data_IF_710371474591
#
_entry.id   IF_710371474591
#
_cell.length_a   1.000
_cell.length_b   1.000
_cell.length_c   1.000
_cell.angle_alpha   90.00
_cell.angle_beta   90.00
_cell.angle_gamma   90.00
#
_symmetry.space_group_name_H-M   'P 1'
#
loop_
_entity.id
_entity.type
_entity.pdbx_description
1 polymer ?
#
# COMPACT_ATOMS: atom_id res chain seq x y z
N UNK A 1 -8.16 -6.70 2.28
CA UNK A 1 -8.19 -6.68 0.52
C UNK A 1 -7.05 -7.74 0.80
N UNK A 2 -6.88 -8.50 -0.82
CA UNK A 2 -6.16 -9.77 -0.99
C UNK A 2 -5.09 -9.26 -2.41
N UNK A 3 -3.97 -9.40 -2.03
CA UNK A 3 -2.96 -9.48 -3.51
C UNK A 3 -2.51 -10.61 -3.38
N UNK A 4 -2.34 -11.49 -4.95
CA UNK A 4 -1.75 -12.80 -4.71
C UNK A 4 -1.53 -13.31 -6.36
N UNK A 5 0.35 -13.51 -6.12
CA UNK A 5 0.60 -14.20 -7.46
C UNK A 5 0.65 -15.83 -7.72
N UNK A 6 0.64 -16.34 -8.97
CA UNK A 6 0.65 -18.01 -8.44
C UNK A 6 1.29 -18.67 -8.42
N UNK A 7 2.48 -18.20 -7.91
CA UNK A 7 3.46 -18.70 -7.12
C UNK A 7 3.67 -18.94 -5.42
N UNK A 8 2.20 -18.61 -5.13
CA UNK A 8 1.76 -18.32 -3.53
C UNK A 8 2.57 -16.95 -3.11
N UNK A 9 2.94 -16.08 -3.39
CA UNK A 9 3.41 -15.41 -3.09
C UNK A 9 1.96 -14.31 -2.86
N UNK A 10 1.82 -13.80 -1.32
CA UNK A 10 0.28 -12.94 -1.02
C UNK A 10 0.83 -11.83 0.06
N UNK A 11 0.29 -10.88 0.10
CA UNK A 11 0.13 -9.64 0.86
C UNK A 11 -1.72 -9.74 0.59
N UNK A 12 -1.79 -9.61 2.33
CA UNK A 12 -3.24 -9.52 3.14
C UNK A 12 -3.41 -8.04 4.21
N UNK A 13 -4.46 -7.16 3.47
CA UNK A 13 -4.21 -6.34 4.78
C UNK A 13 -5.65 -6.28 5.19
N UNK A 14 -6.26 -6.08 6.20
CA UNK A 14 -7.69 -5.94 6.97
C UNK A 14 -8.17 -4.84 7.52
N UNK A 15 -8.47 -4.42 8.12
CA UNK A 15 -8.63 -3.29 8.75
C UNK A 15 -9.37 -3.49 9.76
N UNK A 16 -8.74 -3.94 11.61
CA UNK A 16 -9.94 -3.99 12.36
C UNK A 16 -10.43 -3.30 13.37
N UNK A 17 -10.01 -1.97 13.05
CA UNK A 17 -10.50 -0.89 14.41
C UNK A 17 -9.54 0.71 14.33
N UNK A 18 -9.79 1.13 14.61
CA UNK A 18 -9.11 2.37 15.45
C UNK A 18 -8.24 2.43 16.18
N UNK A 19 -6.98 3.08 16.23
CA UNK A 19 -6.07 3.02 17.27
C UNK A 19 -6.54 3.66 18.64
N UNK A 20 -7.51 4.28 18.33
CA UNK A 20 -7.75 4.93 19.44
C UNK A 20 -9.47 4.83 19.34
N UNK A 21 -10.19 3.76 19.60
CA UNK A 21 -11.62 3.38 19.37
C UNK A 21 -12.66 4.36 20.13
N UNK A 22 -12.06 4.70 21.37
CA UNK A 22 -13.08 5.87 22.24
C UNK A 22 -12.39 7.35 22.56
N UNK A 23 -11.58 8.04 21.28
CA UNK A 23 -11.55 9.39 21.17
C UNK A 23 -12.96 10.04 20.47
N UNK A 24 -13.04 11.22 21.33
CA UNK A 24 -14.33 12.20 21.20
C UNK A 24 -13.76 12.87 19.99
N UNK A 25 -14.01 12.84 18.99
CA UNK A 25 -13.94 13.98 17.65
C UNK A 25 -15.30 14.85 18.38
N UNK A 26 -14.46 16.42 18.28
CA UNK A 26 -15.40 17.27 18.15
C UNK A 26 -15.67 17.97 16.72
N UNK A 27 -17.01 17.89 15.80
CA UNK A 27 -17.03 18.40 14.89
C UNK A 27 -17.01 19.55 14.49
N UNK A 28 -16.65 20.96 15.67
CA UNK A 28 -16.81 22.20 15.65
C UNK A 28 -15.18 22.35 14.82
N UNK A 29 -13.95 21.23 15.50
CA UNK A 29 -13.15 21.71 15.15
C UNK A 29 -12.38 21.10 13.74
N UNK A 30 -13.15 20.74 12.75
CA UNK A 30 -12.51 19.87 11.99
C UNK A 30 -11.77 18.59 12.10
N UNK A 31 -11.15 17.29 10.98
CA UNK A 31 -11.13 16.27 10.93
C UNK A 31 -9.62 16.28 12.10
N UNK A 32 -9.73 15.29 12.98
CA UNK A 32 -9.05 14.63 13.74
C UNK A 32 -8.34 13.69 13.59
N UNK A 33 -6.94 14.21 12.91
CA UNK A 33 -6.07 13.01 12.36
C UNK A 33 -5.48 12.17 13.67
N UNK A 34 -5.70 12.21 14.53
CA UNK A 34 -4.82 11.21 15.77
C UNK A 34 -6.12 10.25 15.78
N UNK A 35 -7.36 10.57 15.48
CA UNK A 35 -8.29 9.76 15.92
C UNK A 35 -8.82 9.00 14.41
N UNK A 36 -7.87 9.21 13.38
CA UNK A 36 -8.14 8.83 12.38
C UNK A 36 -6.99 7.39 12.12
N UNK A 37 -5.99 7.15 13.33
CA UNK A 37 -5.31 6.17 12.77
C UNK A 37 -6.15 4.51 13.21
N UNK A 38 -5.67 4.05 11.90
CA UNK A 38 -6.54 2.30 11.63
C UNK A 38 -5.46 1.21 12.07
N UNK A 39 -5.82 0.41 12.93
CA UNK A 39 -5.47 -0.98 13.25
C UNK A 39 -5.75 -1.81 12.14
N UNK A 40 -3.92 -1.70 11.26
CA UNK A 40 -4.34 -2.96 10.38
C UNK A 40 -3.81 -4.19 10.72
N UNK A 41 -4.36 -5.65 10.33
CA UNK A 41 -4.06 -6.80 10.30
C UNK A 41 -3.69 -7.59 8.29
N UNK A 42 -2.40 -7.61 9.17
CA UNK A 42 -1.51 -8.05 8.04
C UNK A 42 -0.84 -9.65 7.75
N UNK A 43 -1.06 -10.18 6.92
CA UNK A 43 -0.31 -11.52 6.65
C UNK A 43 -0.03 -11.29 4.98
N UNK A 44 1.40 -12.14 4.97
CA UNK A 44 2.49 -11.83 3.95
C UNK A 44 3.00 -13.34 3.63
N UNK A 45 3.08 -13.97 2.67
CA UNK A 45 4.26 -14.72 2.53
C UNK A 45 4.82 -13.83 1.10
N UNK A 46 6.15 -14.26 1.25
CA UNK A 46 7.24 -13.66 0.58
C UNK A 46 7.53 -15.05 -0.86
N UNK A 47 8.28 -14.83 -2.18
CA UNK A 47 8.53 -15.47 -2.85
C UNK A 47 9.67 -16.51 -2.36
N UNK A 48 10.53 -16.17 -0.91
CA UNK A 48 11.41 -17.51 -0.47
C UNK A 48 10.72 -18.20 0.59
N UNK A 49 9.69 -18.06 0.44
CA UNK A 49 8.58 -18.68 1.38
C UNK A 49 8.91 -18.71 3.07
N UNK A 50 8.99 -16.62 3.15
CA UNK A 50 9.16 -16.54 4.56
C UNK A 50 7.11 -15.48 4.68
N UNK A 51 7.04 -16.05 5.68
CA UNK A 51 5.73 -16.14 6.22
C UNK A 51 5.45 -15.07 7.87
N UNK A 52 5.05 -13.99 7.86
CA UNK A 52 4.57 -13.24 8.67
C UNK A 52 3.65 -12.41 9.17
N UNK A 53 2.60 -12.38 9.91
CA UNK A 53 2.06 -11.61 10.32
C UNK A 53 2.13 -10.02 10.80
N UNK A 54 1.36 -9.17 11.36
CA UNK A 54 1.23 -8.06 11.97
C UNK A 54 0.16 -7.78 12.09
N UNK A 55 0.01 -6.45 13.08
CA UNK A 55 -1.44 -5.92 13.27
C UNK A 55 -0.99 -4.40 14.50
N UNK A 56 -0.96 -3.68 13.29
CA UNK A 56 -0.30 -2.28 14.04
C UNK A 56 -1.26 -1.37 13.33
N UNK A 57 -1.20 -0.01 13.88
CA UNK A 57 -1.37 1.36 13.93
C UNK A 57 -0.61 1.39 12.58
N UNK A 58 -0.64 1.81 11.42
CA UNK A 58 -0.12 2.25 10.06
C UNK A 58 -1.10 2.76 8.72
N UNK A 59 -2.06 2.70 9.08
CA UNK A 59 -3.41 3.73 7.91
C UNK A 59 -4.32 4.74 8.42
N UNK A 60 -4.19 6.15 7.87
CA UNK A 60 -5.59 6.91 8.42
C UNK A 60 -6.67 6.56 7.18
N UNK A 61 -7.45 6.71 7.57
CA UNK A 61 -8.92 6.35 7.05
C UNK A 61 -8.95 6.93 5.31
N UNK A 62 -7.95 7.81 5.19
CA UNK A 62 -7.99 9.02 4.49
C UNK A 62 -6.97 7.82 3.27
N UNK A 63 -6.01 7.68 3.59
CA UNK A 63 -4.99 6.82 3.32
C UNK A 63 -5.21 5.11 2.87
N UNK A 64 -6.32 4.87 3.83
CA UNK A 64 -6.69 3.29 3.58
C UNK A 64 -7.77 3.62 2.19
N UNK A 65 -7.98 4.84 2.15
CA UNK A 65 -8.92 5.40 0.93
C UNK A 65 -8.65 5.77 -0.54
N UNK A 66 -7.18 6.06 -0.32
CA UNK A 66 -5.96 6.36 -1.23
C UNK A 66 -5.33 5.40 -1.28
N UNK A 67 -4.88 3.90 -1.10
CA UNK A 67 -4.85 2.17 -1.25
C UNK A 67 -5.53 2.30 -2.28
N UNK A 68 -7.35 2.27 -1.83
CA UNK A 68 -8.23 1.68 -2.93
C UNK A 68 -8.28 2.25 -4.11
N UNK A 69 -8.00 3.77 -4.21
CA UNK A 69 -8.17 4.57 -5.51
C UNK A 69 -7.21 4.02 -5.91
N UNK A 70 -5.57 3.93 -6.03
CA UNK A 70 -4.18 3.73 -6.24
C UNK A 70 -4.56 2.14 -6.85
N UNK A 71 -5.20 1.29 -6.31
CA UNK A 71 -4.86 -0.16 -6.59
C UNK A 71 -5.91 0.01 -8.32
N UNK A 72 -7.08 0.61 -8.00
CA UNK A 72 -8.17 0.74 -9.31
C UNK A 72 -7.34 1.32 -10.88
N UNK A 73 -6.51 2.83 -10.20
CA UNK A 73 -5.83 3.52 -11.11
C UNK A 73 -4.68 2.46 -11.93
N UNK A 74 -4.06 1.45 -11.13
CA UNK A 74 -3.07 0.65 -11.05
C UNK A 74 -3.96 -0.35 -12.35
N UNK A 75 -5.25 -1.03 -11.83
CA UNK A 75 -5.84 -1.77 -12.48
C UNK A 75 -6.12 -1.81 -14.34
N UNK A 76 -6.56 0.09 -14.41
CA UNK A 76 -6.68 0.56 -15.52
C UNK A 76 -5.34 1.03 -16.45
N UNK A 77 -4.09 0.69 -15.56
CA UNK A 77 -3.00 1.27 -16.12
C UNK A 77 -2.95 3.19 -16.18
N UNK A 78 -3.38 3.82 -15.03
CA UNK A 78 -3.35 5.15 -15.10
C UNK A 78 -2.32 5.31 -14.29
N UNK A 79 -1.41 4.29 -13.92
CA UNK A 79 -0.41 4.61 -12.72
C UNK A 79 0.91 4.24 -13.85
N UNK A 80 1.72 5.24 -14.02
CA UNK A 80 2.90 5.57 -14.63
C UNK A 80 3.84 4.35 -13.81
N UNK A 81 4.64 3.22 -14.31
CA UNK A 81 5.18 2.47 -14.05
C UNK A 81 6.45 3.07 -13.68
N UNK A 82 7.36 2.54 -12.57
CA UNK A 82 8.84 3.59 -12.41
C UNK A 82 9.64 2.43 -13.68
N UNK A 83 10.67 3.02 -13.99
CA UNK A 83 11.57 2.28 -14.82
C UNK A 83 12.85 2.68 -13.68
N UNK A 84 13.39 1.53 -13.39
CA UNK A 84 14.56 1.51 -12.74
C UNK A 84 15.67 1.77 -13.18
N UNK A 85 15.21 3.20 -13.33
CA UNK A 85 16.85 3.90 -13.93
C UNK A 85 17.26 5.07 -12.15
N UNK A 86 18.49 4.58 -11.96
CA UNK A 86 19.53 5.07 -11.25
C UNK A 86 19.49 7.08 -11.29
N UNK A 87 19.21 7.72 -10.41
CA UNK A 87 19.30 8.95 -10.13
C UNK A 87 19.22 10.14 -9.94
N UNK A 88 19.39 11.71 -9.44
CA UNK A 88 20.17 11.50 -8.47
C UNK A 88 18.97 12.26 -7.18
N UNK A 89 20.11 12.05 -6.02
CA UNK A 89 19.26 12.67 -4.52
C UNK A 89 19.81 14.26 -4.86
N UNK A 90 18.59 15.05 -5.16
CA UNK A 90 18.97 16.56 -4.66
C UNK A 90 17.58 16.82 -4.24
N UNK A 91 17.22 18.41 -3.52
CA UNK A 91 17.19 19.50 -3.35
C UNK A 91 15.61 18.86 -2.96
N UNK A 92 15.13 19.60 -1.65
CA UNK A 92 14.14 19.75 -1.01
C UNK A 92 13.24 21.46 -0.70
N UNK A 93 12.59 22.02 -1.64
CA UNK A 93 12.24 23.07 -1.38
C UNK A 93 11.31 23.24 -0.36
N UNK A 94 11.86 24.66 0.60
CA UNK A 94 11.03 24.53 1.86
C UNK A 94 9.58 25.66 1.74
N UNK A 95 8.36 25.21 1.90
CA UNK A 95 7.52 25.88 2.06
C UNK A 95 6.29 25.76 0.79
N UNK A 96 5.42 24.27 0.89
CA UNK A 96 4.01 24.54 0.23
C UNK A 96 3.45 23.23 0.63
N UNK A 97 2.26 23.33 1.57
CA UNK A 97 1.06 22.46 1.55
C UNK A 97 1.53 20.78 2.05
N UNK A 98 1.42 21.12 3.39
CA UNK A 98 0.77 19.48 3.95
C UNK A 98 1.03 18.14 3.23
N UNK A 99 2.22 18.10 2.47
CA UNK A 99 2.22 16.88 2.03
C UNK A 99 4.21 17.14 1.35
N UNK A 100 4.57 15.49 2.04
CA UNK A 100 5.89 16.05 1.42
C UNK A 100 6.26 16.46 0.10
N UNK A 101 7.00 17.24 -0.23
CA UNK A 101 7.30 17.23 -1.89
C UNK A 101 7.56 16.17 -2.20
N UNK A 102 8.25 15.31 -1.88
CA UNK A 102 8.55 13.77 -2.22
C UNK A 102 7.23 12.65 -2.75
N UNK A 103 6.09 13.15 -2.36
CA UNK A 103 4.58 12.57 -2.37
C UNK A 103 4.12 12.47 -3.78
N UNK A 104 4.22 13.65 -4.14
CA UNK A 104 3.44 13.95 -5.73
C UNK A 104 5.02 13.22 -6.64
N UNK A 105 5.84 13.40 -6.68
CA UNK A 105 7.16 13.13 -7.56
C UNK A 105 7.21 11.42 -7.10
N UNK A 106 7.14 11.06 -6.05
CA UNK A 106 6.88 9.32 -5.99
C UNK A 106 5.52 9.27 -6.63
N UNK A 107 4.48 9.69 -6.43
CA UNK A 107 2.86 9.60 -7.03
C UNK A 107 3.08 9.62 -8.88
N UNK A 108 3.96 10.43 -9.36
CA UNK A 108 3.74 10.41 -11.16
C UNK A 108 5.03 9.55 -11.40
N UNK A 109 5.89 9.19 -10.27
CA UNK A 109 6.66 7.94 -11.10
C UNK A 109 5.85 6.22 -10.60
N UNK A 110 4.60 6.38 -9.73
CA UNK A 110 3.50 5.14 -9.76
C UNK A 110 3.80 4.79 -8.36
N UNK A 111 4.88 5.39 -7.49
CA UNK A 111 4.25 4.99 -5.97
C UNK A 111 3.54 5.73 -5.49
N UNK A 112 2.81 4.73 -4.56
CA UNK A 112 2.41 5.41 -3.21
C UNK A 112 3.33 5.43 -2.29
N UNK A 113 3.46 5.95 -1.20
CA UNK A 113 4.00 6.31 0.08
C UNK A 113 3.85 6.98 1.40
N UNK A 114 3.59 6.13 2.47
CA UNK A 114 2.50 6.97 3.16
C UNK A 114 3.59 7.35 4.33
N UNK A 115 3.24 8.64 5.52
CA UNK A 115 4.13 9.04 6.51
C UNK A 115 3.40 8.33 7.73
N UNK A 116 4.38 7.89 8.59
CA UNK A 116 4.84 7.19 9.78
C UNK A 116 4.38 5.35 8.53
N UNK A 117 5.62 4.87 8.06
CA UNK A 117 5.89 4.76 6.89
C UNK A 117 5.86 2.65 7.01
N UNK A 118 4.66 2.90 7.28
CA UNK A 118 4.32 0.81 7.41
C UNK A 118 4.23 0.51 5.70
N UNK A 119 3.56 1.06 5.05
CA UNK A 119 3.20 0.41 3.41
C UNK A 119 3.90 1.88 2.77
N UNK A 120 3.86 1.16 1.55
CA UNK A 120 4.44 1.65 -0.05
C UNK A 120 3.88 0.73 -1.15
N UNK A 121 3.29 1.17 -1.73
CA UNK A 121 2.98 0.57 -3.37
C UNK A 121 3.86 0.92 -4.64
N UNK A 122 4.23 0.49 -5.21
CA UNK A 122 4.22 0.46 -6.54
C UNK A 122 4.03 -0.02 -8.08
N UNK A 123 4.21 -0.01 -9.21
CA UNK A 123 3.88 -0.50 -10.33
C UNK A 123 5.22 -0.68 -11.18
N UNK A 124 5.91 -2.06 -11.50
CA UNK A 124 6.60 -1.89 -12.83
C UNK A 124 5.90 -2.49 -13.53
N UNK A 125 6.68 -2.67 -15.12
CA UNK A 125 6.18 -2.70 -16.12
C UNK A 125 4.89 -3.73 -16.31
N UNK A 126 4.04 -3.52 -17.08
CA UNK A 126 2.82 -4.75 -17.76
C UNK A 126 3.56 -5.76 -17.88
N UNK A 127 2.94 -6.95 -17.76
CA UNK A 127 3.49 -8.19 -17.76
C UNK A 127 2.53 -8.72 -18.80
N UNK A 128 2.90 -10.27 -19.13
CA UNK A 128 1.86 -10.98 -20.15
C UNK A 128 2.22 -12.50 -18.92
N UNK A 129 1.13 -13.04 -18.43
CA UNK A 129 0.86 -14.55 -18.19
C UNK A 129 0.46 -15.59 -19.51
N UNK A 130 1.25 -16.55 -19.42
CA UNK A 130 1.27 -17.16 -20.52
C UNK A 130 -0.35 -18.35 -20.30
N UNK A 131 -0.90 -17.60 -21.24
CA UNK A 131 -2.09 -18.88 -21.13
C UNK A 131 -2.01 -19.87 -22.09
N UNK A 132 -3.07 -21.08 -21.81
CA UNK A 132 -2.99 -22.53 -22.76
C UNK A 132 -3.84 -21.81 -23.50
N UNK A 133 -3.34 -21.53 -25.08
CA UNK A 133 -4.03 -21.37 -25.97
C UNK A 133 -3.15 -19.72 -26.68
N UNK A 134 -2.01 -19.57 -26.15
CA UNK A 134 -0.89 -18.47 -26.63
C UNK A 134 -1.75 -16.75 -26.49
N UNK A 135 -2.87 -16.71 -26.38
CA UNK A 135 -3.38 -15.27 -25.61
C UNK A 135 -2.70 -15.30 -23.92
N UNK A 136 -1.59 -14.55 -23.95
CA UNK A 136 -1.33 -14.22 -22.25
C UNK A 136 -2.64 -13.41 -21.38
N UNK A 137 -2.79 -13.57 -20.51
CA UNK A 137 -3.46 -12.99 -19.57
C UNK A 137 -2.73 -11.41 -19.05
N UNK A 138 -3.06 -10.49 -19.29
CA UNK A 138 -2.04 -9.09 -18.52
C UNK A 138 -2.22 -9.44 -17.71
N UNK A 139 -0.88 -8.90 -16.78
CA UNK A 139 -0.53 -9.10 -15.36
C UNK A 139 0.12 -7.37 -15.10
N UNK A 140 -0.50 -7.16 -14.29
CA UNK A 140 0.33 -6.03 -13.67
C UNK A 140 1.53 -6.54 -12.56
N UNK A 141 2.34 -6.07 -12.17
CA UNK A 141 3.84 -6.33 -11.47
C UNK A 141 3.76 -4.75 -10.41
N UNK A 142 3.09 -5.37 -8.96
CA UNK A 142 3.25 -4.33 -7.74
C UNK A 142 4.11 -5.04 -6.94
N UNK A 143 4.80 -4.00 -6.80
CA UNK A 143 5.95 -3.89 -5.88
C UNK A 143 4.87 -3.26 -3.98
N UNK A 144 4.94 -4.31 -3.48
CA UNK A 144 4.60 -3.64 -1.79
C UNK A 144 5.47 -3.67 -0.91
N UNK A 145 6.02 -2.23 -0.71
CA UNK A 145 7.14 -1.93 0.24
C UNK A 145 6.09 -1.92 1.92
N UNK A 146 6.95 -2.95 3.26
CA UNK A 146 6.45 -3.32 4.33
C UNK A 146 7.19 -2.57 4.96
N UNK A 147 7.46 -1.62 5.82
CA UNK A 147 8.45 -0.99 6.43
C UNK A 147 7.71 -0.71 8.14
N UNK A 148 8.96 -0.50 9.09
CA UNK A 148 8.76 -0.75 10.54
C UNK A 148 7.64 -1.92 11.20
N UNK A 149 6.61 -1.67 11.72
CA UNK A 149 5.88 -2.78 12.85
C UNK A 149 5.10 -3.70 11.52
N UNK A 150 5.57 -3.41 10.52
CA UNK A 150 4.88 -4.77 9.29
C UNK A 150 5.59 -5.49 8.69
N UNK A 151 7.39 -5.08 8.65
CA UNK A 151 8.53 -5.50 8.39
C UNK A 151 8.50 -7.04 9.36
N UNK A 152 9.08 -7.80 8.32
CA UNK A 152 9.61 -9.48 9.02
C UNK A 152 10.10 -9.46 10.38
N UNK A 153 9.75 -10.24 10.90
CA UNK A 153 10.82 -10.20 12.51
C UNK A 153 12.20 -11.41 12.07
N UNK A 154 12.79 -10.99 13.20
CA UNK A 154 13.03 -9.81 14.35
C UNK A 154 13.66 -8.40 13.81
N UNK A 155 12.66 -7.69 14.37
CA UNK A 155 13.11 -6.04 13.95
C UNK A 155 14.55 -5.50 14.30
N UNK A 156 15.64 -5.24 12.99
CA UNK A 156 16.71 -5.35 13.70
C UNK A 156 17.06 -4.17 14.72
N UNK A 157 17.84 -3.86 15.49
CA UNK A 157 18.13 -2.87 16.82
C UNK A 157 18.17 -1.50 15.81
N UNK A 158 19.00 -1.40 14.59
CA UNK A 158 19.04 -0.39 13.89
C UNK A 158 18.95 -0.23 12.12
N UNK A 159 18.31 0.74 11.71
CA UNK A 159 17.27 1.30 10.48
C UNK A 159 16.35 0.29 9.96
N UNK A 160 15.43 1.58 9.92
CA UNK A 160 13.76 0.84 9.39
C UNK A 160 13.95 -0.17 8.33
N UNK A 161 13.53 -1.64 8.60
CA UNK A 161 13.89 -2.59 7.74
C UNK A 161 12.59 -2.57 6.56
N UNK A 162 13.17 -2.30 5.70
CA UNK A 162 11.84 -2.26 4.62
C UNK A 162 11.96 -3.77 4.28
N UNK A 163 10.95 -4.18 3.65
CA UNK A 163 10.83 -5.33 3.03
C UNK A 163 10.01 -4.88 1.64
N UNK A 164 10.19 -5.17 0.95
CA UNK A 164 9.28 -5.26 -0.36
C UNK A 164 9.11 -6.43 -0.79
N UNK A 165 7.68 -7.22 -1.88
CA UNK A 165 7.40 -8.13 -2.09
C UNK A 165 6.55 -7.89 -3.46
N UNK A 166 7.01 -8.55 -4.27
CA UNK A 166 6.72 -8.19 -5.92
C UNK A 166 5.77 -9.19 -6.01
N UNK A 167 4.66 -8.86 -6.61
CA UNK A 167 3.63 -9.29 -6.86
C UNK A 167 3.26 -9.91 -8.57
N UNK A 168 2.70 -10.87 -9.23
CA UNK A 168 2.63 -10.28 -10.58
C UNK A 168 1.06 -10.79 -10.51
N UNK A 169 -0.08 -9.87 -10.35
CA UNK A 169 -1.74 -9.95 -10.28
C UNK A 169 -2.34 -9.28 -11.35
N UNK A 170 -2.96 -10.14 -11.95
CA UNK A 170 -4.14 -9.53 -12.97
C UNK A 170 -4.51 -8.49 -12.51
N UNK A 171 -5.24 -7.38 -13.50
CA UNK A 171 -6.23 -6.51 -12.86
C UNK A 171 -7.64 -6.16 -12.31
N UNK A 172 -8.06 -7.51 -12.34
CA UNK A 172 -9.30 -8.11 -11.69
C UNK A 172 -8.99 -8.03 -10.77
N UNK A 173 -7.76 -8.96 -9.87
CA UNK A 173 -7.34 -8.73 -9.04
C UNK A 173 -7.40 -7.70 -8.04
N UNK A 174 -6.87 -6.50 -8.53
CA UNK A 174 -6.86 -5.49 -8.34
C UNK A 174 -7.68 -4.83 -7.90
N UNK A 175 -9.10 -4.11 -8.82
CA UNK A 175 -10.12 -4.23 -8.45
C UNK A 175 -10.69 -4.75 -6.79
N UNK A 176 -10.91 -6.08 -7.28
CA UNK A 176 -11.51 -6.83 -6.07
C UNK A 176 -10.78 -6.25 -4.98
N UNK A 177 -9.47 -5.94 -4.70
CA UNK A 177 -8.57 -5.88 -3.73
C UNK A 177 -9.15 -4.17 -3.04
N UNK A 178 -9.19 -3.64 -4.21
CA UNK A 178 -9.95 -1.83 -4.04
C UNK A 178 -11.33 -2.23 -3.50
N UNK A 179 -12.15 -2.84 -3.85
CA UNK A 179 -13.69 -3.46 -3.69
C UNK A 179 -13.62 -3.71 -2.02
N UNK A 180 -12.69 -4.99 -1.67
CA UNK A 180 -12.63 -5.41 -0.45
C UNK A 180 -12.18 -4.57 0.72
N UNK A 181 -10.66 -3.44 0.57
CA UNK A 181 -10.60 -2.51 1.49
C UNK A 181 -11.33 -1.29 1.35
N UNK A 182 -12.31 -0.97 0.59
CA UNK A 182 -13.49 -0.09 0.68
C UNK A 182 -14.87 -0.57 1.76
N UNK A 183 -14.90 -1.93 1.50
CA UNK A 183 -15.82 -2.86 2.31
C UNK A 183 -15.66 -3.11 3.93
N UNK A 184 -14.05 -2.88 4.10
CA UNK A 184 -13.60 -3.09 5.33
C UNK A 184 -13.72 -1.40 5.83
N UNK A 185 -13.60 -0.39 4.95
CA UNK A 185 -13.04 1.01 5.66
C UNK A 185 -14.61 0.97 5.86
N UNK A 186 -15.88 0.93 5.41
CA UNK A 186 -17.48 1.44 4.98
C UNK A 186 -17.62 0.81 6.93
N UNK A 187 -16.68 0.15 7.59
CA UNK A 187 -17.54 -0.01 8.97
C UNK A 187 -16.41 1.24 10.31
N UNK A 188 -15.51 1.94 9.28
CA UNK A 188 -14.64 2.85 9.94
C UNK A 188 -14.15 4.06 9.40
N UNK A 189 -15.95 4.84 9.29
CA UNK A 189 -15.71 6.10 8.79
C UNK A 189 -15.02 7.03 9.36
N UNK A 190 -14.59 8.42 8.64
CA UNK A 190 -13.55 9.33 8.63
C UNK A 190 -13.85 10.08 9.99
N UNK A 191 -13.09 10.37 10.98
CA UNK A 191 -13.13 11.05 12.26
C UNK A 191 -12.38 12.34 12.41
#
# INVERSE_FOLDING_TARGET
>A
MLLGSDGGVHVQLDVVGYQFPDAVVDDDDGPDWDANWLVVSGRVRAAGGETWPFCDPGLTTWEAAEVAAWLERAARGEVTAVQAAGGPEDEVDDEADERPFWWDVLRERGWLVFLEPCLSLGVSGAGRRAGAGGSGVPTVRVLVGLGAEWAPPPLPAEAHPWRCVELEVPPDQLIRAAEDLRADLSAYPPR
#
